data_IF_487392625657
#
_entry.id   IF_487392625657
#
_cell.length_a   1.000
_cell.length_b   1.000
_cell.length_c   1.000
_cell.angle_alpha   90.00
_cell.angle_beta   90.00
_cell.angle_gamma   90.00
#
_symmetry.space_group_name_H-M   'P 1'
#
loop_
_entity.id
_entity.type
_entity.pdbx_description
1 polymer ?
#
# COMPACT_ATOMS: atom_id res chain seq x y z
N UNK A 1 -3.59 -0.59 9.72
CA UNK A 1 -4.39 -1.79 10.27
C UNK A 1 -4.08 -3.12 9.16
N UNK A 2 -4.46 -3.64 9.97
CA UNK A 2 -4.61 -5.33 8.89
C UNK A 2 -5.75 -5.21 8.33
N UNK A 3 -5.02 -6.05 6.40
CA UNK A 3 -6.51 -6.05 5.70
C UNK A 3 -6.59 -7.71 5.15
N UNK A 4 -7.73 -7.82 5.26
CA UNK A 4 -8.01 -9.42 4.72
C UNK A 4 -8.56 -9.73 3.73
N UNK A 5 -7.86 -10.77 3.13
CA UNK A 5 -8.75 -10.84 1.72
C UNK A 5 -8.36 -12.28 1.18
N UNK A 6 -9.77 -13.04 1.50
CA UNK A 6 -9.41 -14.54 1.33
C UNK A 6 -8.27 -15.47 1.91
N UNK A 7 -8.29 -14.96 3.38
CA UNK A 7 -7.24 -15.76 3.79
C UNK A 7 -6.27 -14.68 3.68
N UNK A 8 -5.29 -14.36 2.91
CA UNK A 8 -4.06 -13.41 3.03
C UNK A 8 -4.34 -11.84 3.75
N UNK A 9 -3.23 -11.90 4.72
CA UNK A 9 -3.15 -10.46 5.15
C UNK A 9 -2.06 -9.17 4.65
N UNK A 10 -2.51 -8.46 4.56
CA UNK A 10 -1.53 -7.69 4.00
C UNK A 10 -1.91 -5.93 5.27
N UNK A 11 -0.99 -5.18 5.01
CA UNK A 11 -1.64 -3.50 5.79
C UNK A 11 -2.03 -2.89 4.46
N UNK A 12 -2.92 -2.24 5.28
CA UNK A 12 -3.26 -0.82 4.49
C UNK A 12 -2.38 0.23 4.47
N UNK A 13 -2.57 1.12 3.37
CA UNK A 13 -1.47 2.51 2.80
C UNK A 13 -2.49 3.55 3.41
N UNK A 14 -2.96 4.04 2.24
CA UNK A 14 -3.59 5.50 2.66
C UNK A 14 -4.98 5.73 2.36
N UNK A 15 -5.48 6.75 2.24
CA UNK A 15 -7.15 6.51 2.54
C UNK A 15 -7.40 7.71 1.03
N UNK A 16 -8.39 7.43 0.45
CA UNK A 16 -8.70 8.29 -1.05
C UNK A 16 -10.24 8.16 -0.81
N UNK A 17 -10.62 9.16 -1.82
CA UNK A 17 -12.02 9.68 -2.25
C UNK A 17 -12.29 9.55 -3.63
N UNK A 18 -13.78 9.65 -3.80
CA UNK A 18 -13.79 9.83 -5.29
C UNK A 18 -14.90 11.45 -4.82
N UNK A 19 -15.42 11.48 -6.28
CA UNK A 19 -16.41 12.39 -6.80
C UNK A 19 -18.05 12.52 -6.03
N UNK A 20 -17.97 11.25 -5.88
CA UNK A 20 -19.50 10.71 -5.47
C UNK A 20 -19.56 11.07 -3.35
N UNK A 21 -18.32 10.67 -2.76
CA UNK A 21 -17.74 11.07 -1.63
C UNK A 21 -17.83 9.69 -0.66
N UNK A 22 -17.17 8.55 -1.53
CA UNK A 22 -16.64 7.39 -1.17
C UNK A 22 -15.98 7.08 -0.66
N UNK A 23 -15.57 6.44 0.82
CA UNK A 23 -14.38 6.13 1.45
C UNK A 23 -13.91 5.03 0.93
N UNK A 24 -12.21 4.94 0.52
CA UNK A 24 -11.48 4.14 0.12
C UNK A 24 -9.91 3.89 0.73
N UNK A 25 -9.94 2.16 1.35
CA UNK A 25 -8.50 2.51 2.02
C UNK A 25 -7.81 1.94 0.89
N UNK A 26 -6.44 2.25 0.61
CA UNK A 26 -5.40 1.55 -0.58
C UNK A 26 -4.29 0.35 0.51
N UNK A 27 -4.24 -1.03 -0.22
CA UNK A 27 -3.38 -1.44 0.01
C UNK A 27 -2.59 -2.37 -1.42
N UNK A 28 -1.09 -3.29 -1.58
CA UNK A 28 -0.73 -3.76 -2.74
C UNK A 28 -2.11 -4.84 -3.35
N UNK A 29 -2.01 -4.82 -4.71
CA UNK A 29 -3.08 -5.56 -6.04
C UNK A 29 -2.49 -7.10 -5.57
N UNK A 30 -1.70 -7.20 -5.09
CA UNK A 30 -0.55 -8.60 -5.16
C UNK A 30 -1.40 -9.36 -3.67
N UNK A 31 -1.90 -8.74 -2.60
CA UNK A 31 -2.76 -9.15 -1.58
C UNK A 31 -4.34 -9.38 -1.95
N UNK A 32 -4.71 -9.40 -3.09
CA UNK A 32 -5.53 -9.92 -4.10
C UNK A 32 -5.61 -11.14 -4.62
N UNK A 33 -4.22 -11.27 -4.88
CA UNK A 33 -3.55 -12.56 -5.93
C UNK A 33 -4.11 -13.70 -5.84
N UNK A 34 -4.27 -14.48 -6.39
CA UNK A 34 -4.39 -15.85 -6.11
C UNK A 34 -2.22 -17.01 -6.59
N UNK A 35 -1.78 -16.25 -7.03
CA UNK A 35 -0.21 -16.57 -7.05
C UNK A 35 0.20 -16.52 -5.72
N UNK A 36 1.67 -17.34 -6.38
CA UNK A 36 2.61 -17.46 -4.82
C UNK A 36 2.42 -15.61 -4.61
N UNK A 37 3.44 -15.85 -3.94
CA UNK A 37 3.73 -14.41 -2.81
C UNK A 37 5.09 -13.85 -4.00
N UNK A 38 5.64 -14.48 -4.88
CA UNK A 38 6.99 -14.45 -5.42
C UNK A 38 6.34 -14.06 -7.32
N UNK A 39 5.00 -14.00 -7.68
CA UNK A 39 4.05 -13.88 -9.16
C UNK A 39 4.32 -12.10 -8.51
N UNK A 40 4.99 -11.38 -9.05
CA UNK A 40 5.41 -10.08 -8.95
C UNK A 40 4.60 -9.33 -10.03
N UNK A 41 4.75 -9.76 -11.09
CA UNK A 41 4.03 -9.03 -12.39
C UNK A 41 2.72 -9.43 -12.54
N UNK A 42 2.11 -7.59 -12.46
CA UNK A 42 0.78 -7.98 -12.23
C UNK A 42 0.18 -7.50 -13.71
N UNK A 43 0.88 -8.02 -14.98
CA UNK A 43 0.17 -8.02 -16.09
C UNK A 43 -0.21 -9.77 -16.74
N UNK A 44 0.47 -11.04 -15.64
CA UNK A 44 0.69 -12.03 -15.73
C UNK A 44 -0.45 -12.55 -14.76
N UNK A 45 0.11 -12.30 -13.79
CA UNK A 45 -0.26 -12.89 -12.26
C UNK A 45 -1.95 -12.56 -12.04
N UNK A 46 -2.25 -14.13 -11.52
CA UNK A 46 -4.30 -13.75 -11.48
C UNK A 46 -4.06 -13.00 -9.76
N UNK A 47 -5.46 -12.51 -10.66
CA UNK A 47 -5.94 -11.59 -9.38
C UNK A 47 -7.43 -12.04 -8.65
N UNK A 48 -7.70 -11.96 -7.68
CA UNK A 48 -9.42 -12.09 -6.88
C UNK A 48 -10.08 -10.84 -7.95
N UNK A 49 -11.50 -11.02 -8.05
CA UNK A 49 -12.15 -10.24 -8.46
C UNK A 49 -12.67 -9.24 -8.10
N UNK A 50 -13.29 -8.17 -8.95
CA UNK A 50 -13.46 -7.10 -7.63
C UNK A 50 -14.54 -7.49 -7.17
N UNK A 51 -15.34 -6.64 -6.47
CA UNK A 51 -16.20 -6.90 -5.35
C UNK A 51 -16.05 -8.10 -4.57
N UNK A 52 -14.31 -8.66 -3.81
CA UNK A 52 -14.11 -9.53 -2.96
C UNK A 52 -13.74 -9.15 -1.95
N UNK A 53 -14.71 -9.63 -0.65
CA UNK A 53 -14.76 -8.79 0.44
C UNK A 53 -13.25 -8.76 1.08
N UNK A 54 -13.06 -7.53 1.50
CA UNK A 54 -12.09 -7.43 2.66
C UNK A 54 -12.24 -7.01 4.16
N UNK A 55 -11.68 -7.62 4.89
CA UNK A 55 -11.86 -7.30 6.25
C UNK A 55 -10.64 -6.55 7.07
N UNK A 56 -11.38 -5.71 7.59
CA UNK A 56 -10.44 -4.84 8.40
C UNK A 56 -10.04 -5.19 10.10
N UNK A 57 -8.78 -5.27 10.67
CA UNK A 57 -8.51 -6.18 11.68
C UNK A 57 -7.49 -5.45 12.34
N UNK A 58 -7.32 -5.43 14.04
CA UNK A 58 -6.51 -4.59 14.72
C UNK A 58 -6.28 -5.76 16.01
N UNK A 59 -4.86 -5.72 16.02
CA UNK A 59 -4.29 -6.42 16.89
C UNK A 59 -4.47 -8.10 16.60
N UNK A 60 -4.40 -8.59 15.28
CA UNK A 60 -3.94 -9.68 14.94
C UNK A 60 -2.60 -10.26 14.78
N UNK A 61 -2.31 -11.73 15.03
CA UNK A 61 -1.22 -11.91 15.75
C UNK A 61 -1.55 -13.20 15.09
N UNK A 62 -0.50 -14.36 14.78
CA UNK A 62 -0.59 -15.61 15.16
C UNK A 62 -0.51 -16.40 16.09
N UNK A 63 -1.13 -15.33 17.20
CA UNK A 63 -1.65 -15.81 18.06
C UNK A 63 -3.74 -15.72 18.64
N UNK A 64 -3.58 -14.40 17.76
CA UNK A 64 -4.93 -14.42 17.84
C UNK A 64 -5.30 -14.14 16.44
N UNK A 65 -6.59 -14.01 16.70
CA UNK A 65 -7.23 -13.49 15.15
C UNK A 65 -7.36 -11.99 15.21
N UNK A 66 -7.20 -11.26 16.12
CA UNK A 66 -7.54 -9.83 16.05
C UNK A 66 -8.31 -9.42 16.47
N UNK A 67 -9.22 -8.29 16.58
CA UNK A 67 -10.95 -7.78 16.98
C UNK A 67 -10.79 -6.94 14.84
N UNK A 68 -11.94 -7.35 14.10
CA UNK A 68 -12.69 -7.22 13.18
C UNK A 68 -12.84 -5.57 13.47
N UNK A 69 -12.86 -4.43 12.85
CA UNK A 69 -13.53 -3.05 12.90
C UNK A 69 -14.08 -2.74 11.75
N UNK A 70 -13.88 -3.52 11.13
CA UNK A 70 -14.87 -3.24 9.75
C UNK A 70 -14.60 -3.71 8.63
N UNK A 71 -15.06 -3.71 7.17
CA UNK A 71 -15.13 -4.08 6.24
C UNK A 71 -15.03 -2.98 4.99
N UNK A 72 -15.15 -3.52 4.29
CA UNK A 72 -15.05 -3.31 2.42
C UNK A 72 -14.64 -4.21 1.04
N UNK A 73 -15.07 -3.72 0.45
CA UNK A 73 -14.83 -4.44 -0.73
C UNK A 73 -13.92 -3.81 -1.81
N UNK A 74 -12.96 -5.28 -2.58
CA UNK A 74 -12.10 -4.78 -3.87
C UNK A 74 -12.67 -3.92 -4.63
N UNK A 75 -12.77 -2.07 -4.95
CA UNK A 75 -13.28 -1.71 -6.12
C UNK A 75 -12.46 -1.43 -7.49
N UNK A 76 -11.20 -1.41 -7.06
CA UNK A 76 -9.84 -1.28 -7.86
C UNK A 76 -8.67 -2.35 -7.78
N UNK A 77 -8.43 -2.64 -8.72
CA UNK A 77 -7.09 -4.04 -8.50
C UNK A 77 -6.05 -3.08 -9.95
N UNK A 78 -4.81 -2.66 -9.84
CA UNK A 78 -3.81 -2.07 -10.66
C UNK A 78 -3.68 -3.54 -12.00
N UNK A 79 -3.72 -4.98 -11.28
CA UNK A 79 -3.65 -5.89 -12.19
C UNK A 79 -4.44 -6.50 -13.05
N UNK A 80 -5.86 -6.63 -12.49
CA UNK A 80 -6.79 -6.53 -13.11
C UNK A 80 -7.46 -5.66 -14.56
N UNK A 81 -6.46 -3.95 -14.03
CA UNK A 81 -7.00 -3.46 -14.87
C UNK A 81 -5.85 -3.26 -16.32
N UNK A 82 -4.61 -3.62 -16.23
CA UNK A 82 -3.41 -3.86 -16.45
C UNK A 82 -4.15 -5.25 -18.11
N UNK A 83 -4.53 -5.76 -17.19
CA UNK A 83 -5.05 -7.35 -18.34
C UNK A 83 -5.78 -6.94 -18.93
N UNK A 84 -6.96 -6.42 -18.25
CA UNK A 84 -8.04 -5.56 -19.05
C UNK A 84 -7.75 -5.22 -20.32
N UNK A 85 -6.77 -4.14 -20.16
CA UNK A 85 -6.26 -2.76 -20.88
C UNK A 85 -5.30 -3.31 -22.22
N UNK A 86 -5.14 -4.74 -21.90
CA UNK A 86 -3.50 -5.57 -22.64
C UNK A 86 -2.79 -4.92 -22.12
N UNK A 87 -1.71 -4.15 -21.48
CA UNK A 87 -0.69 -3.63 -20.60
C UNK A 87 0.44 -4.15 -21.15
N UNK A 88 1.48 -3.18 -21.84
CA UNK A 88 2.57 -3.58 -22.51
C UNK A 88 3.98 -3.24 -22.04
N UNK A 89 3.76 -1.85 -21.32
CA UNK A 89 5.13 -1.31 -20.59
C UNK A 89 5.59 -2.67 -19.19
N UNK A 90 6.78 -2.91 -19.96
CA UNK A 90 7.25 -3.52 -18.86
C UNK A 90 7.56 -3.17 -17.32
N UNK A 91 7.71 -1.45 -17.10
CA UNK A 91 7.87 -0.92 -15.79
C UNK A 91 6.36 -1.01 -14.80
N UNK A 92 5.54 -0.90 -15.64
CA UNK A 92 4.23 -0.95 -15.50
C UNK A 92 3.79 -1.95 -14.73
N UNK A 93 3.95 -3.23 -15.56
CA UNK A 93 3.25 -4.16 -15.43
C UNK A 93 4.65 -4.91 -14.45
N UNK A 94 5.67 -4.40 -14.05
CA UNK A 94 6.38 -5.22 -13.08
C UNK A 94 6.38 -4.53 -11.40
N UNK A 95 5.80 -3.00 -11.72
CA UNK A 95 5.53 -2.20 -10.25
C UNK A 95 4.03 -1.64 -10.19
N UNK A 96 3.02 -1.82 -10.90
CA UNK A 96 2.21 -1.22 -10.55
C UNK A 96 1.31 -2.28 -9.62
N UNK A 97 1.70 -2.10 -8.51
CA UNK A 97 0.85 -3.06 -7.65
C UNK A 97 -0.14 -1.92 -6.43
N UNK A 98 -0.92 -1.93 -7.15
CA UNK A 98 -2.08 -0.49 -6.81
C UNK A 98 -3.26 -0.86 -6.40
N UNK A 99 -4.42 -1.22 -5.45
CA UNK A 99 -5.61 -1.41 -5.12
C UNK A 99 -5.90 -0.77 -3.91
N UNK A 100 -7.72 -0.21 -4.41
CA UNK A 100 -8.46 -0.12 -3.60
C UNK A 100 -9.63 -0.67 -2.87
N UNK A 101 -9.89 -0.60 -1.59
CA UNK A 101 -10.92 -0.95 -1.32
C UNK A 101 -12.00 0.21 -0.40
N UNK A 102 -12.89 -0.35 -1.28
CA UNK A 102 -13.86 0.93 -1.16
C UNK A 102 -14.46 0.32 0.06
N UNK A 103 -14.81 1.41 1.13
CA UNK A 103 -14.93 1.24 3.03
C UNK A 103 -16.53 0.76 3.01
N UNK A 104 -17.31 -0.22 3.61
CA UNK A 104 -18.64 -0.17 3.97
C UNK A 104 -19.01 1.31 4.33
N UNK A 105 -20.47 1.78 3.72
CA UNK A 105 -20.96 3.14 4.83
C UNK A 105 -20.78 3.18 6.09
N UNK A 106 -21.38 2.18 6.36
CA UNK A 106 -21.12 1.94 8.05
C UNK A 106 -19.84 2.07 8.38
N UNK A 107 -18.85 1.94 8.19
CA UNK A 107 -17.50 2.21 8.85
C UNK A 107 -16.70 3.26 8.01
N UNK A 108 -17.28 3.71 7.16
CA UNK A 108 -16.12 5.19 6.37
C UNK A 108 -16.03 6.38 7.47
N UNK A 109 -17.15 6.47 8.53
CA UNK A 109 -17.09 7.33 10.25
C UNK A 109 -15.65 6.79 11.13
N UNK A 110 -14.82 6.00 10.65
CA UNK A 110 -14.27 5.39 11.58
C UNK A 110 -12.87 5.56 10.60
N UNK A 111 -12.61 5.83 9.71
CA UNK A 111 -11.27 5.80 8.88
C UNK A 111 -11.11 7.39 9.17
N UNK A 112 -9.55 7.33 9.51
CA UNK A 112 -9.09 8.09 9.69
C UNK A 112 -7.39 7.89 8.40
N UNK A 113 -7.66 9.28 7.67
CA UNK A 113 -6.47 9.26 6.70
C UNK A 113 -4.87 9.46 6.87
N UNK A 114 -4.59 9.44 8.60
CA UNK A 114 -3.15 9.83 9.33
C UNK A 114 -2.58 8.58 9.14
N UNK A 115 -1.10 8.23 8.81
CA UNK A 115 -0.48 7.40 8.93
C UNK A 115 0.03 6.89 10.53
N UNK A 116 -0.62 5.96 11.10
CA UNK A 116 0.01 6.19 12.57
C UNK A 116 1.29 5.71 13.10
N UNK A 117 1.29 6.16 14.09
CA UNK A 117 2.91 7.11 14.76
C UNK A 117 3.13 7.93 13.90
N UNK A 118 2.80 8.49 13.00
CA UNK A 118 3.87 9.77 11.75
C UNK A 118 2.65 10.71 11.64
N UNK A 119 1.84 10.40 11.34
CA UNK A 119 0.71 11.16 11.21
C UNK A 119 0.91 11.43 9.21
N UNK A 120 0.15 12.80 8.80
CA UNK A 120 0.29 12.88 7.57
C UNK A 120 -0.63 11.80 6.66
N UNK A 121 -0.35 11.66 5.43
CA UNK A 121 0.18 11.78 4.25
C UNK A 121 -0.05 13.23 4.28
N UNK A 122 0.72 14.73 4.24
CA UNK A 122 0.79 15.96 3.36
C UNK A 122 0.22 16.00 2.53
N UNK A 123 0.77 15.76 1.49
CA UNK A 123 0.62 15.72 0.33
C UNK A 123 0.99 14.22 -0.56
N UNK A 124 0.88 14.26 -1.88
CA UNK A 124 1.28 13.43 -2.87
C UNK A 124 2.64 13.29 -2.89
N UNK A 125 3.81 12.79 -3.03
CA UNK A 125 5.14 13.09 -3.35
C UNK A 125 5.32 12.45 -5.20
N UNK A 126 5.31 13.77 -5.96
CA UNK A 126 5.28 13.75 -7.26
C UNK A 126 6.97 13.64 -8.04
N UNK A 127 7.90 13.87 -7.66
CA UNK A 127 9.20 13.92 -7.48
C UNK A 127 10.42 12.81 -7.38
N UNK A 128 9.45 11.85 -6.53
CA UNK A 128 10.67 10.62 -6.10
C UNK A 128 11.51 10.81 -5.01
N UNK A 129 12.56 9.92 -4.62
CA UNK A 129 13.27 10.26 -3.77
C UNK A 129 14.66 9.69 -3.95
N UNK A 130 15.47 10.33 -4.24
CA UNK A 130 16.85 10.19 -4.20
C UNK A 130 17.71 9.32 -2.91
N UNK A 131 18.87 8.62 -3.99
CA UNK A 131 19.62 7.53 -2.84
C UNK A 131 20.42 8.39 -1.68
N UNK A 132 19.72 7.83 -0.03
CA UNK A 132 20.17 8.55 1.20
C UNK A 132 19.12 8.95 1.58
N UNK A 133 17.62 9.25 0.96
CA UNK A 133 16.87 10.55 1.81
C UNK A 133 16.01 9.21 2.49
N UNK A 134 15.48 10.07 3.86
CA UNK A 134 14.93 9.41 4.66
C UNK A 134 13.61 9.16 4.13
N UNK A 135 12.82 7.88 4.92
CA UNK A 135 11.72 7.53 4.26
C UNK A 135 11.28 6.93 5.70
N UNK A 136 9.89 6.93 5.80
CA UNK A 136 8.81 6.03 7.16
C UNK A 136 7.92 5.00 6.63
N UNK A 137 7.05 4.24 7.59
CA UNK A 137 6.36 3.14 7.20
C UNK A 137 5.87 3.19 8.39
N UNK A 138 4.70 2.69 8.20
CA UNK A 138 3.83 1.64 9.13
C UNK A 138 3.96 0.28 8.84
N UNK A 139 4.23 -0.44 9.26
CA UNK A 139 3.91 -2.50 8.89
C UNK A 139 3.33 -2.46 9.92
N UNK A 140 1.64 -3.57 9.47
CA UNK A 140 0.94 -4.31 10.54
C UNK A 140 1.09 -5.99 10.54
N UNK A 141 2.08 -6.25 9.70
CA UNK A 141 1.97 -7.60 9.90
C UNK A 141 1.23 -8.62 11.25
N UNK A 142 0.86 -9.73 11.12
CA UNK A 142 0.50 -10.38 11.89
C UNK A 142 1.83 -11.03 12.48
N UNK A 143 2.45 -11.00 12.02
CA UNK A 143 4.05 -12.25 11.92
C UNK A 143 4.75 -11.49 13.34
N UNK A 144 4.70 -10.09 13.58
CA UNK A 144 5.42 -9.54 14.54
C UNK A 144 4.67 -9.86 16.02
N UNK A 145 3.88 -10.64 16.51
CA UNK A 145 3.44 -11.03 17.36
C UNK A 145 2.69 -10.08 18.29
N UNK A 146 2.14 -9.12 17.44
CA UNK A 146 1.52 -8.02 18.25
C UNK A 146 2.30 -6.82 18.78
N UNK A 147 3.77 -6.86 18.74
CA UNK A 147 4.66 -6.06 19.06
C UNK A 147 4.41 -4.67 18.31
N UNK A 148 3.58 -3.90 18.73
CA UNK A 148 3.23 -2.34 17.93
C UNK A 148 4.28 -1.53 17.90
N UNK A 149 5.28 -1.50 18.96
CA UNK A 149 6.89 -1.17 18.60
C UNK A 149 7.57 -1.15 17.55
N UNK A 150 7.11 -1.90 17.12
CA UNK A 150 7.99 -2.15 15.33
C UNK A 150 7.15 -2.24 14.21
N UNK A 151 6.21 -1.64 14.56
CA UNK A 151 5.20 -0.73 13.52
C UNK A 151 5.71 -0.10 12.56
N UNK A 152 6.29 0.96 13.13
CA UNK A 152 7.05 1.96 12.93
C UNK A 152 8.17 2.15 12.38
N UNK A 153 8.26 2.15 11.06
CA UNK A 153 9.78 1.81 10.68
C UNK A 153 10.30 3.48 10.36
N UNK A 154 11.68 3.23 10.29
CA UNK A 154 12.67 4.68 9.16
C UNK A 154 13.37 3.65 8.72
N UNK A 155 13.92 4.33 7.47
CA UNK A 155 14.65 4.06 6.46
C UNK A 155 15.10 4.70 5.56
N UNK A 156 15.81 4.08 4.37
CA UNK A 156 16.70 4.90 3.63
C UNK A 156 16.59 4.45 2.24
N UNK A 157 16.24 5.43 1.51
CA UNK A 157 15.96 5.47 0.01
C UNK A 157 16.89 5.12 -0.84
N UNK A 158 17.22 3.90 -1.93
CA UNK A 158 18.29 3.79 -3.10
C UNK A 158 18.25 4.70 -3.91
N UNK A 159 17.16 5.68 -4.01
CA UNK A 159 16.43 6.21 -5.43
C UNK A 159 15.93 5.40 -6.27
N UNK A 160 15.16 6.04 -7.16
CA UNK A 160 13.84 5.36 -7.60
C UNK A 160 14.31 4.81 -8.71
N UNK A 161 14.02 3.35 -9.03
CA UNK A 161 14.30 2.20 -10.58
C UNK A 161 12.63 1.96 -11.60
N UNK A 162 12.80 1.49 -12.55
CA UNK A 162 12.18 1.14 -13.35
C UNK A 162 11.04 2.35 -13.67
N UNK A 163 11.95 3.22 -14.12
CA UNK A 163 11.46 4.60 -14.79
C UNK A 163 10.68 5.55 -13.53
N UNK A 164 10.76 5.83 -12.47
CA UNK A 164 10.07 6.21 -11.44
C UNK A 164 9.05 5.24 -10.38
N UNK A 165 8.58 4.43 -11.06
CA UNK A 165 7.29 3.56 -10.78
C UNK A 165 7.85 2.38 -9.21
N UNK A 166 9.33 2.32 -9.30
CA UNK A 166 9.53 1.53 -7.92
C UNK A 166 10.40 3.06 -6.93
N UNK A 167 10.52 2.95 -5.71
CA UNK A 167 11.44 3.13 -4.74
C UNK A 167 11.99 2.19 -3.89
N UNK A 168 13.75 1.49 -4.56
CA UNK A 168 13.77 0.59 -3.27
C UNK A 168 14.52 1.52 -2.02
N UNK A 169 13.76 0.60 -0.60
CA UNK A 169 14.59 1.34 0.96
C UNK A 169 15.14 0.33 1.28
N UNK A 170 15.96 0.63 2.46
CA UNK A 170 16.04 -0.27 2.98
C UNK A 170 15.69 0.11 5.13
N UNK A 171 15.10 -0.80 5.07
CA UNK A 171 13.79 -0.33 6.68
C UNK A 171 15.00 -0.67 7.66
N UNK A 172 14.83 -0.16 9.00
CA UNK A 172 15.73 -0.64 10.06
C UNK A 172 15.15 -1.95 10.43
N UNK A 173 13.90 -2.15 10.60
CA UNK A 173 13.54 -3.40 10.84
C UNK A 173 12.48 -3.87 9.06
N UNK A 174 13.36 -4.59 8.26
CA UNK A 174 13.06 -4.87 6.90
C UNK A 174 11.52 -5.39 7.06
N UNK A 175 10.95 -5.15 6.11
CA UNK A 175 9.34 -5.82 5.26
C UNK A 175 9.29 -7.45 5.89
N UNK A 176 8.26 -7.88 6.32
CA UNK A 176 8.02 -9.40 6.31
C UNK A 176 6.65 -9.21 6.22
N UNK A 177 6.11 -11.09 5.56
CA UNK A 177 4.95 -10.86 5.09
C UNK A 177 3.72 -10.55 5.66
N UNK A 178 2.51 -10.19 5.51
CA UNK A 178 1.80 -9.12 6.01
C UNK A 178 2.07 -7.37 6.22
N UNK A 179 3.40 -7.21 5.72
CA UNK A 179 3.57 -5.44 5.96
C UNK A 179 3.44 -5.26 4.82
N UNK A 180 3.47 -5.83 3.92
CA UNK A 180 2.74 -5.76 2.08
C UNK A 180 1.71 -4.88 1.75
N UNK A 181 1.69 -3.98 1.16
CA UNK A 181 0.86 -2.62 1.29
C UNK A 181 0.94 -1.20 1.79
N UNK A 182 2.14 -1.81 2.90
CA UNK A 182 2.51 -0.50 4.02
C UNK A 182 2.51 0.83 3.76
N UNK A 183 2.20 1.59 4.20
CA UNK A 183 2.65 3.10 3.50
C UNK A 183 3.76 3.82 3.91
N UNK A 184 4.40 4.38 2.75
CA UNK A 184 5.69 4.82 3.15
C UNK A 184 5.60 6.56 2.91
N UNK A 185 5.81 7.02 3.61
CA UNK A 185 6.12 8.77 3.17
C UNK A 185 7.43 9.12 2.99
N UNK A 186 7.67 9.92 2.39
CA UNK A 186 8.95 11.34 2.33
C UNK A 186 9.62 11.70 3.55
N UNK A 187 10.45 12.49 3.90
CA UNK A 187 11.17 13.34 4.99
C UNK A 187 10.09 14.62 5.22
N UNK A 188 9.33 14.44 4.41
CA UNK A 188 8.40 15.89 4.57
C UNK A 188 7.01 15.33 4.89
N UNK A 189 7.07 14.18 4.58
CA UNK A 189 5.39 13.34 5.07
C UNK A 189 4.42 13.27 4.27
N UNK A 190 4.85 13.46 2.41
CA UNK A 190 4.33 13.35 1.40
C UNK A 190 3.96 11.65 1.04
N UNK A 191 3.30 11.39 0.43
CA UNK A 191 2.71 9.76 0.20
C UNK A 191 3.79 9.44 -0.81
N UNK A 192 5.01 8.71 -0.80
CA UNK A 192 5.43 8.14 -1.25
C UNK A 192 5.25 6.84 -2.31
N UNK A 193 4.73 6.09 -1.54
CA UNK A 193 4.50 4.86 -2.28
C UNK A 193 3.86 3.82 -1.06
N UNK A 194 3.70 2.46 -1.83
CA UNK A 194 3.24 1.35 -0.61
C UNK A 194 4.39 0.16 -1.17
N UNK A 195 4.39 -0.66 0.26
CA UNK A 195 5.26 -1.79 0.18
C UNK A 195 4.99 -2.59 -0.87
N UNK A 196 5.39 -2.78 -1.73
CA UNK A 196 4.92 -3.75 -3.00
C UNK A 196 5.77 -5.05 -2.71
N UNK A 197 7.24 -5.57 -2.93
CA UNK A 197 7.81 -6.34 -2.49
C UNK A 197 8.87 -6.50 -1.58
N UNK A 198 9.19 -7.61 -1.13
CA UNK A 198 10.21 -8.01 -0.40
C UNK A 198 11.82 -8.93 -0.96
N UNK A 199 12.41 -7.37 -1.91
CA UNK A 199 13.73 -7.66 -2.90
C UNK A 199 14.47 -8.82 -2.50
N UNK A 200 15.11 -9.70 -2.86
CA UNK A 200 16.01 -10.71 -2.80
C UNK A 200 17.00 -10.26 -3.85
N UNK A 201 16.75 -9.68 -5.01
CA UNK A 201 18.11 -10.04 -5.34
C UNK A 201 17.87 -8.27 -6.50
N UNK A 202 18.84 -7.49 -6.97
CA UNK A 202 20.09 -7.54 -6.43
C UNK A 202 20.48 -7.07 -4.91
N UNK A 203 19.58 -6.42 -4.41
CA UNK A 203 19.61 -5.34 -3.44
C UNK A 203 18.79 -6.43 -2.19
N UNK A 204 20.01 -7.31 -1.57
CA UNK A 204 19.33 -7.95 -0.65
C UNK A 204 18.72 -7.69 0.68
N UNK A 205 17.57 -8.04 1.11
CA UNK A 205 16.90 -7.40 2.46
C UNK A 205 16.45 -6.16 1.91
N UNK A 206 16.64 -5.69 0.59
CA UNK A 206 15.61 -4.08 0.23
C UNK A 206 14.15 -4.72 -0.42
N UNK A 207 13.39 -3.48 0.03
CA UNK A 207 12.22 -3.29 0.22
C UNK A 207 12.08 -2.53 -1.35
N UNK A 208 11.16 -3.18 -1.87
CA UNK A 208 10.69 -2.39 -2.87
C UNK A 208 9.34 -1.71 -3.00
N UNK A 209 9.06 -0.64 -2.97
CA UNK A 209 8.04 0.66 -2.71
C UNK A 209 7.23 1.07 -4.07
N UNK A 210 6.14 0.54 -4.22
CA UNK A 210 5.49 1.44 -5.47
C UNK A 210 5.22 2.85 -5.56
N UNK A 211 5.53 3.78 -6.43
CA UNK A 211 5.45 5.09 -6.64
C UNK A 211 4.12 5.50 -6.66
N UNK A 212 3.05 5.98 -5.57
CA UNK A 212 1.91 6.46 -5.46
C UNK A 212 1.47 7.37 -6.44
N UNK A 213 1.99 8.15 -7.02
CA UNK A 213 2.06 9.25 -8.08
C UNK A 213 1.53 8.10 -9.89
N UNK A 214 2.39 7.35 -9.98
CA UNK A 214 2.69 6.95 -11.17
C UNK A 214 1.11 5.73 -10.60
N UNK A 215 1.11 4.85 -10.07
CA UNK A 215 -0.16 3.96 -9.54
C UNK A 215 -1.28 4.61 -9.36
N UNK A 216 -1.77 5.72 -8.74
CA UNK A 216 -2.96 6.49 -8.53
C UNK A 216 -3.12 7.37 -9.94
N UNK A 217 -2.22 8.03 -10.88
CA UNK A 217 -2.40 8.10 -11.82
C UNK A 217 -2.69 7.21 -12.77
N UNK A 218 -2.19 6.32 -12.97
CA UNK A 218 -2.92 4.55 -13.59
C UNK A 218 -4.53 4.38 -13.38
N UNK A 219 -4.81 4.50 -11.86
CA UNK A 219 -6.14 4.11 -11.39
C UNK A 219 -6.99 5.44 -11.78
N UNK A 220 -6.51 6.74 -11.34
CA UNK A 220 -7.27 7.70 -12.14
C UNK A 220 -7.63 7.72 -13.56
N UNK A 221 -7.17 6.94 -14.16
CA UNK A 221 -6.62 7.31 -15.59
C UNK A 221 -7.86 6.12 -16.78
N UNK A 222 -7.70 4.84 -16.20
CA UNK A 222 -8.25 3.66 -16.02
C UNK A 222 -8.80 2.60 -15.28
N UNK A 223 -8.78 3.37 -14.00
CA UNK A 223 -9.74 2.51 -13.00
C UNK A 223 -11.17 3.02 -13.08
N UNK A 224 -11.71 4.06 -13.55
CA UNK A 224 -13.65 4.10 -13.85
C UNK A 224 -13.70 4.79 -12.79
N UNK A 225 -12.71 5.35 -11.66
CA UNK A 225 -13.39 6.02 -10.23
C UNK A 225 -13.48 7.64 -10.50
N UNK A 226 -14.48 8.28 -11.02
CA UNK A 226 -14.10 9.51 -10.91
C UNK A 226 -13.72 10.38 -10.28
N UNK A 227 -12.96 11.31 -10.14
CA UNK A 227 -12.74 12.61 -9.36
C UNK A 227 -11.39 11.53 -8.12
N UNK A 228 -11.15 10.13 -8.43
CA UNK A 228 -10.42 9.37 -7.57
C UNK A 228 -9.14 10.28 -6.99
N UNK A 229 -8.90 10.62 -5.74
CA UNK A 229 -7.78 11.30 -5.10
C UNK A 229 -7.43 10.96 -3.60
N UNK A 230 -5.95 11.33 -3.26
CA UNK A 230 -5.38 10.94 -2.04
C UNK A 230 -6.29 11.74 -1.43
N UNK A 231 -6.44 11.70 0.33
CA UNK A 231 -6.91 12.46 1.11
C UNK A 231 -5.94 12.55 2.08
N UNK A 232 -5.54 13.90 2.54
CA UNK A 232 -4.28 14.28 3.13
C UNK A 232 -4.63 13.39 4.84
N UNK A 233 -3.88 13.80 5.58
CA UNK A 233 -3.87 12.90 6.95
C UNK A 233 -4.64 13.94 7.90
N UNK A 234 -5.28 13.72 8.75
CA UNK A 234 -5.86 14.55 9.96
C UNK A 234 -4.90 15.18 11.00
N UNK A 235 -4.33 14.12 11.39
CA UNK A 235 -2.86 14.39 12.59
C UNK A 235 -1.57 15.06 11.40
N UNK A 236 -1.23 16.13 11.69
CA UNK A 236 -0.03 16.46 11.77
C UNK A 236 1.26 15.25 11.48
N UNK A 237 1.94 15.35 10.26
CA UNK A 237 3.22 14.70 9.95
C UNK A 237 4.13 14.87 10.87
N UNK A 238 4.66 14.12 11.93
CA UNK A 238 5.47 14.45 13.36
C UNK A 238 6.52 13.22 13.01
N UNK A 239 7.97 13.41 12.64
CA UNK A 239 8.95 12.08 12.66
C UNK A 239 9.53 12.54 14.05
N UNK A 240 9.73 11.70 14.69
CA UNK A 240 10.57 11.41 15.77
C UNK A 240 11.91 11.72 15.44
N UNK A 241 12.46 12.97 15.79
CA UNK A 241 14.05 13.53 15.27
C UNK A 241 14.66 12.27 16.48
#
# INVERSE_FOLDING_TARGET
>A
MQMYTDGAQCTANFVFTDAAGSTYVGYAAHCAGKGAATDTNGCDAASLPLGTRVTFVEGGSLLTEGTEVGHGTLAYSSWLTMQKNGERDDNACAYNDFALVKVDAADASKVNPSVPFWGGPVALNTTGTAAGDTVYSYGNSSLRAGLTQLSPKQGTSLGSEGEGWSHPVYTVSPGVPGDSGSAFLDAEGNALGALSTLAIAPLAGSNGVGDLAHELGYAQQHGGIAGLALVPGTEPFSPLL
#
